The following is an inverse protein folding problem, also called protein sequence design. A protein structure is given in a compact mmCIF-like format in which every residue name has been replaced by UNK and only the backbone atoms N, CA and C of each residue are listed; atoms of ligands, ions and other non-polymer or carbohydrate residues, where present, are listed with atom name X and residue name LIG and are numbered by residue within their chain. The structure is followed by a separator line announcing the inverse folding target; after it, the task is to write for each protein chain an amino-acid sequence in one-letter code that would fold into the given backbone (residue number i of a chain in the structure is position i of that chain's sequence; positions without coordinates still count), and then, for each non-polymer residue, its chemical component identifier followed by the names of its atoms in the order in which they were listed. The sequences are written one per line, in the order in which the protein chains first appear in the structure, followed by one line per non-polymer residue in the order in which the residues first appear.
data_IF_122594358016
#
_entry.id   IF_122594358016
#
_cell.length_a   1.000
_cell.length_b   1.000
_cell.length_c   1.000
_cell.angle_alpha   90.00
_cell.angle_beta   90.00
_cell.angle_gamma   90.00
#
_symmetry.space_group_name_H-M   'P 1'
#
loop_
_entity.id
_entity.type
_entity.pdbx_description
1 polymer ?
#
# COMPACT_ATOMS: atom_id res chain seq x y z
N UNK A 1 13.20 -9.70 -20.46
CA UNK A 1 13.97 -8.46 -20.17
C UNK A 1 14.85 -8.20 -21.72
N UNK A 2 15.58 -7.26 -21.38
CA UNK A 2 16.48 -6.77 -22.93
C UNK A 2 18.01 -6.82 -21.92
N UNK A 3 17.63 -6.89 -20.70
CA UNK A 3 18.86 -7.09 -20.08
C UNK A 3 19.18 -8.35 -19.58
N UNK A 4 20.58 -8.77 -19.92
CA UNK A 4 20.82 -10.35 -19.66
C UNK A 4 21.28 -10.54 -18.30
N UNK A 5 21.83 -9.47 -17.62
CA UNK A 5 22.35 -9.94 -16.16
C UNK A 5 21.80 -9.46 -15.12
N UNK A 6 20.74 -8.77 -15.40
CA UNK A 6 19.02 -8.85 -14.82
C UNK A 6 18.58 -10.27 -14.81
N UNK A 7 18.24 -10.99 -15.65
CA UNK A 7 17.89 -11.97 -16.14
C UNK A 7 18.49 -13.38 -15.68
N UNK A 8 20.15 -13.17 -15.22
CA UNK A 8 20.87 -14.75 -14.72
C UNK A 8 20.37 -14.35 -13.17
N UNK A 9 20.44 -13.65 -12.83
CA UNK A 9 19.94 -12.81 -11.28
C UNK A 9 18.58 -13.65 -11.19
N UNK A 10 17.59 -13.27 -11.76
CA UNK A 10 16.51 -13.82 -11.47
C UNK A 10 16.49 -15.48 -11.88
N UNK A 11 17.05 -16.28 -12.84
CA UNK A 11 17.12 -17.51 -13.33
C UNK A 11 17.53 -18.55 -11.85
N UNK A 12 18.85 -17.90 -11.69
CA UNK A 12 19.42 -18.38 -10.35
C UNK A 12 18.78 -18.51 -8.70
N UNK A 13 17.90 -17.45 -8.84
CA UNK A 13 17.48 -17.22 -7.24
C UNK A 13 15.87 -17.62 -7.06
N UNK A 14 14.91 -18.11 -8.55
CA UNK A 14 13.80 -18.20 -8.61
C UNK A 14 12.96 -19.39 -9.95
N UNK A 15 12.49 -20.23 -9.58
CA UNK A 15 12.32 -21.29 -10.55
C UNK A 15 10.90 -20.61 -11.36
N UNK A 16 11.56 -19.91 -12.32
CA UNK A 16 11.18 -19.12 -13.51
C UNK A 16 11.94 -19.55 -14.84
N UNK A 17 11.16 -19.34 -16.32
CA UNK A 17 11.62 -19.31 -17.42
C UNK A 17 11.93 -17.54 -18.10
N UNK A 18 13.29 -17.76 -18.54
CA UNK A 18 13.56 -16.36 -18.64
C UNK A 18 13.85 -16.20 -20.12
N UNK A 19 13.96 -15.12 -20.95
CA UNK A 19 13.89 -14.90 -22.19
C UNK A 19 14.60 -13.27 -22.99
N UNK A 20 15.73 -12.76 -23.41
CA UNK A 20 16.13 -12.03 -23.45
C UNK A 20 15.33 -11.40 -24.88
N UNK A 21 14.39 -10.60 -24.74
CA UNK A 21 13.94 -9.74 -25.27
C UNK A 21 13.30 -8.50 -25.48
N UNK A 22 13.32 -7.75 -26.55
CA UNK A 22 12.39 -6.59 -26.15
C UNK A 22 11.31 -6.15 -25.78
N UNK A 23 10.71 -6.36 -24.96
CA UNK A 23 8.96 -6.67 -25.08
C UNK A 23 8.06 -5.96 -25.73
N UNK A 24 8.69 -5.42 -26.82
CA UNK A 24 7.76 -5.01 -27.84
C UNK A 24 8.30 -5.35 -29.01
N UNK A 25 9.04 -6.50 -29.55
CA UNK A 25 9.22 -7.57 -30.25
C UNK A 25 7.80 -8.50 -30.45
N UNK A 26 7.40 -8.31 -31.76
CA UNK A 26 6.58 -9.89 -31.70
C UNK A 26 7.05 -11.07 -32.03
N UNK A 27 8.10 -10.84 -32.45
CA UNK A 27 8.83 -11.92 -32.42
C UNK A 27 9.46 -12.74 -31.49
N UNK A 28 9.75 -11.77 -30.44
CA UNK A 28 10.19 -12.24 -29.14
C UNK A 28 8.92 -12.67 -28.49
N UNK A 29 7.97 -11.38 -28.38
CA UNK A 29 6.68 -12.35 -28.01
C UNK A 29 5.99 -13.47 -28.35
N UNK A 30 5.98 -13.85 -29.57
CA UNK A 30 5.53 -15.47 -29.91
C UNK A 30 6.97 -16.28 -29.51
N UNK A 31 8.27 -16.11 -30.05
CA UNK A 31 8.66 -17.37 -29.31
C UNK A 31 8.62 -17.53 -27.55
N UNK A 32 8.11 -16.96 -26.75
CA UNK A 32 8.02 -17.06 -25.26
C UNK A 32 6.75 -17.39 -25.18
N UNK A 33 6.00 -17.96 -26.29
CA UNK A 33 4.40 -18.13 -26.21
C UNK A 33 3.26 -17.43 -25.33
N UNK A 34 3.66 -15.77 -25.30
CA UNK A 34 3.07 -14.90 -25.17
C UNK A 34 1.19 -15.23 -25.89
N UNK A 35 0.48 -16.32 -26.79
CA UNK A 35 -0.30 -15.98 -27.49
C UNK A 35 -1.38 -16.84 -26.15
N UNK A 36 -0.83 -17.85 -25.45
CA UNK A 36 -1.46 -18.60 -24.48
C UNK A 36 -1.14 -18.18 -22.79
N UNK A 37 -0.68 -16.92 -22.94
CA UNK A 37 -0.79 -16.51 -21.13
C UNK A 37 -1.96 -16.08 -20.77
N UNK A 38 -2.83 -16.49 -20.03
CA UNK A 38 -3.77 -16.15 -18.83
C UNK A 38 -3.54 -14.83 -18.42
N UNK A 39 -2.12 -14.43 -18.47
CA UNK A 39 -1.72 -12.71 -17.90
C UNK A 39 -0.91 -12.06 -18.12
N UNK A 40 -0.65 -11.34 -19.35
CA UNK A 40 0.92 -10.46 -19.58
C UNK A 40 0.89 -10.07 -18.60
N UNK A 41 1.54 -9.15 -18.06
CA UNK A 41 2.58 -8.41 -17.13
C UNK A 41 3.48 -7.22 -17.14
N UNK A 42 3.20 -5.99 -18.13
CA UNK A 42 4.34 -5.31 -18.38
C UNK A 42 5.02 -4.40 -17.09
N UNK A 43 5.85 -4.34 -16.91
CA UNK A 43 6.41 -3.17 -15.53
C UNK A 43 7.64 -2.85 -16.34
N UNK A 44 7.84 -2.09 -17.09
CA UNK A 44 9.35 -1.88 -16.96
C UNK A 44 9.20 -0.03 -16.80
N UNK A 45 10.07 0.47 -16.72
CA UNK A 45 9.90 2.26 -16.67
C UNK A 45 9.39 3.03 -17.53
N UNK A 46 9.52 2.06 -18.32
CA UNK A 46 8.59 3.44 -19.23
C UNK A 46 7.30 2.61 -19.53
N UNK A 47 6.45 3.63 -19.65
CA UNK A 47 4.97 3.07 -19.74
C UNK A 47 4.66 3.15 -20.89
N UNK A 48 5.20 3.72 -21.99
CA UNK A 48 4.85 3.42 -23.36
C UNK A 48 5.31 2.48 -23.63
N UNK A 49 6.46 2.15 -23.39
CA UNK A 49 6.71 0.58 -23.64
C UNK A 49 5.77 -0.35 -23.36
N UNK A 50 5.55 -0.46 -21.62
CA UNK A 50 4.55 -1.14 -21.32
C UNK A 50 2.91 -0.89 -21.78
N UNK A 51 2.69 -0.09 -22.54
CA UNK A 51 1.60 0.21 -22.85
C UNK A 51 1.65 -0.62 -24.67
N UNK A 52 2.49 -0.26 -25.29
CA UNK A 52 2.82 -1.02 -26.50
C UNK A 52 2.91 -2.61 -26.37
N UNK A 53 3.60 -3.31 -25.43
CA UNK A 53 3.43 -4.25 -25.03
C UNK A 53 2.39 -5.06 -24.89
N UNK A 54 1.71 -4.67 -24.07
CA UNK A 54 -0.04 -4.78 -23.16
C UNK A 54 -0.38 -5.15 -24.86
N UNK A 55 -0.28 -4.18 -25.31
CA UNK A 55 -1.36 -4.14 -26.78
C UNK A 55 -0.78 -5.29 -27.78
N UNK A 56 0.48 -5.43 -27.89
CA UNK A 56 1.11 -6.40 -28.56
C UNK A 56 0.55 -7.74 -28.18
N UNK A 57 0.53 -8.12 -27.16
CA UNK A 57 0.25 -9.26 -26.16
C UNK A 57 -0.95 -9.65 -26.39
N UNK A 58 -1.96 -8.64 -26.30
CA UNK A 58 -3.42 -8.91 -26.78
C UNK A 58 -3.63 -9.33 -27.90
N UNK A 59 -3.32 -8.70 -29.04
CA UNK A 59 -3.37 -8.94 -30.18
C UNK A 59 -2.30 -10.62 -30.81
N UNK A 60 -2.13 -10.88 -29.85
CA UNK A 60 -1.11 -11.81 -29.88
C UNK A 60 -1.74 -13.06 -28.96
N UNK A 61 -2.96 -12.59 -28.79
CA UNK A 61 -3.54 -13.86 -27.81
C UNK A 61 -3.93 -13.69 -26.45
N UNK A 62 -3.04 -13.25 -25.76
CA UNK A 62 -2.87 -12.97 -24.19
C UNK A 62 -4.79 -12.95 -23.53
N UNK A 63 -4.80 -13.34 -22.44
CA UNK A 63 -6.14 -13.49 -22.07
C UNK A 63 -6.62 -11.83 -21.62
N UNK A 64 -5.30 -11.64 -20.82
CA UNK A 64 -5.13 -10.39 -19.88
C UNK A 64 -4.17 -9.53 -19.83
N UNK A 65 -4.05 -8.47 -20.15
CA UNK A 65 -3.21 -7.11 -19.85
C UNK A 65 -3.34 -6.56 -18.65
N UNK A 66 -1.86 -6.22 -18.27
CA UNK A 66 -1.65 -5.33 -17.23
C UNK A 66 -0.39 -4.01 -17.46
N UNK A 67 -0.75 -3.18 -17.39
CA UNK A 67 0.48 -2.25 -17.75
C UNK A 67 0.71 -1.22 -16.54
N UNK A 68 2.00 -1.02 -16.18
CA UNK A 68 2.54 -0.28 -14.96
C UNK A 68 2.67 1.26 -16.09
N UNK A 69 2.13 2.31 -15.25
CA UNK A 69 2.01 3.42 -15.62
C UNK A 69 2.61 4.54 -14.79
N UNK A 70 2.97 5.77 -15.23
CA UNK A 70 3.38 6.71 -14.66
C UNK A 70 2.45 8.19 -14.54
N UNK A 71 1.56 8.20 -15.61
CA UNK A 71 0.57 9.09 -15.67
C UNK A 71 -0.60 8.66 -14.95
N UNK A 72 -0.99 9.68 -14.05
CA UNK A 72 -2.35 9.61 -13.60
C UNK A 72 -3.25 9.83 -14.47
N UNK A 73 -3.29 10.39 -15.01
CA UNK A 73 -4.32 10.60 -16.14
C UNK A 73 -4.88 9.58 -16.75
N UNK A 74 -4.29 8.61 -17.11
CA UNK A 74 -4.73 7.46 -17.44
C UNK A 74 -5.82 6.63 -17.02
N UNK A 75 -5.54 6.49 -15.41
CA UNK A 75 -6.55 6.02 -14.48
C UNK A 75 -7.83 6.79 -14.31
N UNK A 76 -8.36 7.90 -15.06
CA UNK A 76 -9.21 8.78 -14.97
C UNK A 76 -10.19 7.76 -15.40
N UNK A 77 -11.72 7.52 -15.16
CA UNK A 77 -12.53 6.67 -16.11
C UNK A 77 -13.04 6.45 -17.19
N UNK A 78 -13.04 7.61 -18.09
CA UNK A 78 -12.95 7.56 -19.44
C UNK A 78 -11.41 7.50 -20.08
N UNK A 79 -10.29 7.59 -19.74
CA UNK A 79 -9.79 7.18 -20.14
C UNK A 79 -8.68 5.39 -19.49
N UNK A 80 -9.71 5.34 -18.68
CA UNK A 80 -9.64 3.69 -18.52
C UNK A 80 -10.53 3.17 -19.64
N UNK A 81 -11.51 3.13 -19.76
CA UNK A 81 -12.28 2.70 -21.17
C UNK A 81 -11.30 2.80 -21.94
N UNK A 82 -10.79 3.85 -22.66
CA UNK A 82 -9.56 3.94 -23.99
C UNK A 82 -9.08 3.21 -23.88
N UNK A 83 -8.11 2.66 -23.09
CA UNK A 83 -7.03 1.64 -22.78
C UNK A 83 -7.43 0.24 -22.90
N UNK A 84 -8.82 -0.16 -21.99
CA UNK A 84 -9.39 -1.17 -22.12
C UNK A 84 -9.39 -1.57 -23.61
N UNK A 85 -10.18 -0.61 -24.61
CA UNK A 85 -10.40 -1.07 -25.88
C UNK A 85 -9.42 -1.50 -26.97
N UNK A 86 -7.97 -0.16 -26.46
CA UNK A 86 -6.29 -0.72 -27.04
C UNK A 86 -6.23 -2.43 -26.90
N UNK A 87 -6.68 -2.92 -25.73
CA UNK A 87 -6.09 -4.02 -25.59
C UNK A 87 -5.17 -4.06 -24.10
N UNK A 88 -5.31 -2.97 -23.35
CA UNK A 88 -4.96 -2.73 -21.77
C UNK A 88 -5.92 -3.09 -20.82
N UNK A 89 -5.71 -4.07 -20.57
CA UNK A 89 -7.43 -4.61 -19.45
C UNK A 89 -6.78 -3.67 -17.94
N UNK A 90 -5.98 -3.35 -17.90
CA UNK A 90 -5.62 -2.85 -16.32
C UNK A 90 -4.32 -1.80 -16.07
N UNK A 91 -4.69 -1.03 -15.30
CA UNK A 91 -3.46 0.27 -15.72
C UNK A 91 -2.94 -0.11 -13.93
N UNK A 92 -1.50 -0.17 -13.75
CA UNK A 92 -1.17 0.16 -12.13
C UNK A 92 -0.46 1.14 -12.06
N UNK A 93 -1.13 2.37 -11.15
CA UNK A 93 0.31 3.29 -10.79
C UNK A 93 1.06 3.32 -9.27
N UNK A 94 1.98 2.30 -9.78
CA UNK A 94 2.68 1.88 -8.26
C UNK A 94 2.65 2.86 -6.91
N UNK A 95 2.94 4.48 -7.74
CA UNK A 95 3.44 5.08 -6.64
C UNK A 95 1.72 5.96 -6.12
N UNK A 96 0.81 5.59 -6.78
CA UNK A 96 -0.32 5.89 -6.13
C UNK A 96 -0.76 4.94 -4.99
N UNK A 97 -0.63 3.96 -5.56
CA UNK A 97 -0.80 2.60 -4.16
C UNK A 97 -0.10 2.56 -2.92
N UNK A 98 1.21 2.24 -3.08
CA UNK A 98 2.26 3.19 -2.15
C UNK A 98 1.67 4.53 -0.85
N UNK A 99 1.66 5.25 -1.73
CA UNK A 99 0.86 6.28 -1.22
C UNK A 99 -0.49 6.16 -0.38
N UNK A 100 -1.08 5.69 -0.97
CA UNK A 100 -2.09 5.08 0.04
C UNK A 100 -2.36 4.17 1.46
N UNK A 101 -1.33 3.72 0.91
CA UNK A 101 -1.01 2.08 1.86
C UNK A 101 -0.12 2.73 2.97
N UNK A 102 0.75 3.96 2.60
CA UNK A 102 1.25 4.87 3.63
C UNK A 102 0.60 5.61 4.41
N UNK A 103 -0.74 6.39 3.57
CA UNK A 103 -1.80 7.04 4.35
C UNK A 103 -2.68 6.43 5.14
N UNK A 104 -3.26 4.92 4.91
CA UNK A 104 -3.63 4.00 5.56
C UNK A 104 -2.94 3.67 6.84
N UNK A 105 -1.83 3.04 6.60
CA UNK A 105 -1.01 3.08 7.62
C UNK A 105 -0.92 4.16 9.02
N UNK A 106 -0.69 5.26 8.48
CA UNK A 106 -0.89 6.95 9.24
C UNK A 106 -1.66 6.89 9.86
N UNK A 107 -3.24 6.79 9.55
CA UNK A 107 -4.30 7.25 10.00
C UNK A 107 -4.55 6.01 10.97
N UNK A 108 -4.40 4.53 10.68
CA UNK A 108 -4.46 3.62 11.43
C UNK A 108 -3.32 3.25 12.48
N UNK A 109 -2.77 3.86 13.14
CA UNK A 109 -1.19 4.15 13.71
C UNK A 109 -1.71 2.98 14.60
N UNK A 110 -2.54 2.81 15.56
CA UNK A 110 -2.82 2.02 16.40
C UNK A 110 -2.95 0.47 15.99
N UNK A 111 -3.05 0.30 14.61
CA UNK A 111 -3.56 -0.90 14.36
C UNK A 111 -1.61 -1.33 13.98
N UNK A 112 -1.43 -2.74 13.76
CA UNK A 112 -0.42 -3.63 13.17
C UNK A 112 -0.53 -3.65 11.40
N UNK A 113 -2.15 -4.22 11.22
CA UNK A 113 -2.80 -5.20 9.66
C UNK A 113 -4.34 -4.21 9.70
N UNK A 114 -3.86 -3.99 8.22
CA UNK A 114 -5.53 -3.73 7.83
C UNK A 114 -5.87 -4.07 6.92
N UNK A 115 -7.08 -5.02 6.70
CA UNK A 115 -7.55 -5.09 5.36
C UNK A 115 -8.97 -5.03 4.88
N UNK A 116 -9.53 -4.44 4.36
CA UNK A 116 -11.07 -4.16 3.86
C UNK A 116 -11.19 -5.36 2.46
N UNK A 117 -12.23 -5.96 2.93
CA UNK A 117 -12.82 -6.67 1.86
C UNK A 117 -14.16 -5.89 1.41
N UNK A 118 -14.59 -6.62 0.40
CA UNK A 118 -15.77 -6.21 -0.39
C UNK A 118 -16.10 -4.73 -0.33
N UNK A 119 -15.25 -3.88 -0.47
CA UNK A 119 -14.92 -2.48 -1.28
C UNK A 119 -15.66 -2.07 0.48
N UNK A 120 -14.94 -2.77 1.61
CA UNK A 120 -15.00 -2.16 2.92
C UNK A 120 -16.35 -2.94 4.04
N UNK A 121 -17.22 -3.83 3.73
CA UNK A 121 -18.67 -4.14 4.11
C UNK A 121 -17.66 -5.04 5.25
N UNK A 122 -16.42 -5.65 5.11
CA UNK A 122 -15.88 -6.70 6.06
C UNK A 122 -14.28 -6.15 6.37
N UNK A 123 -13.99 -5.78 7.09
CA UNK A 123 -12.43 -5.03 7.89
C UNK A 123 -12.01 -6.39 8.94
N UNK A 124 -10.70 -6.82 8.57
CA UNK A 124 -9.72 -7.26 9.22
C UNK A 124 -8.60 -6.57 9.60
N UNK A 125 -8.61 -6.36 11.25
CA UNK A 125 -7.90 -5.87 12.17
C UNK A 125 -7.10 -6.49 12.98
N UNK A 126 -5.62 -6.50 12.46
CA UNK A 126 -4.62 -6.85 13.20
C UNK A 126 -4.32 -6.29 14.18
N UNK A 127 -4.42 -5.68 15.83
CA UNK A 127 -3.81 -4.99 16.90
C UNK A 127 -2.76 -5.97 17.67
N UNK A 128 -2.00 -5.24 18.36
CA UNK A 128 -1.48 -5.21 19.41
C UNK A 128 -2.20 -5.01 20.74
N UNK A 129 -2.21 -6.15 21.63
CA UNK A 129 -3.08 -5.87 23.00
C UNK A 129 -2.15 -5.33 24.26
N UNK A 130 -2.87 -4.04 24.52
CA UNK A 130 -1.90 -3.44 25.49
C UNK A 130 -3.05 -3.73 27.07
N UNK A 131 -1.96 -3.68 27.97
CA UNK A 131 -2.20 -3.31 29.14
C UNK A 131 -3.93 -3.13 29.49
N UNK A 132 -4.48 -1.98 29.39
CA UNK A 132 -5.56 -1.31 29.46
C UNK A 132 -6.83 -1.79 28.60
N UNK A 133 -6.55 -3.13 27.99
CA UNK A 133 -7.67 -3.82 27.25
C UNK A 133 -8.50 -4.52 27.79
N UNK A 134 -10.11 -4.13 28.00
CA UNK A 134 -10.88 -4.25 28.51
C UNK A 134 -10.81 -6.44 28.32
N UNK A 135 -10.36 -6.38 27.25
CA UNK A 135 -10.76 -8.52 26.83
C UNK A 135 -9.45 -9.07 27.87
N UNK A 136 -8.26 -9.18 28.63
CA UNK A 136 -7.16 -9.34 28.86
C UNK A 136 -7.72 -10.37 29.54
N UNK A 137 -7.36 -11.75 29.56
CA UNK A 137 -7.37 -12.89 30.16
C UNK A 137 -8.91 -12.79 30.89
N UNK A 138 -9.89 -12.93 30.08
CA UNK A 138 -11.49 -12.74 29.59
C UNK A 138 -11.66 -14.40 28.98
N UNK A 139 -11.98 -15.52 28.97
CA UNK A 139 -12.67 -16.54 27.50
C UNK A 139 -13.26 -15.89 26.70
N UNK A 140 -12.57 -16.25 25.67
CA UNK A 140 -13.09 -15.58 24.71
C UNK A 140 -15.14 -15.81 24.05
N UNK A 141 -15.17 -16.53 25.21
CA UNK A 141 -16.88 -17.25 24.86
C UNK A 141 -17.76 -16.51 26.10
N UNK A 142 -17.14 -15.65 26.97
CA UNK A 142 -17.24 -14.99 28.07
C UNK A 142 -17.60 -13.24 27.31
N UNK A 143 -16.69 -13.44 26.82
CA UNK A 143 -16.90 -11.92 25.78
C UNK A 143 -18.26 -11.50 25.64
N UNK A 144 -19.18 -12.05 25.30
CA UNK A 144 -20.25 -11.85 24.30
C UNK A 144 -20.69 -12.94 23.71
N UNK A 145 -22.09 -12.43 22.78
CA UNK A 145 -22.64 -13.63 22.03
C UNK A 145 -22.72 -13.76 20.89
N UNK A 146 -23.44 -14.14 20.07
CA UNK A 146 -23.59 -14.29 18.67
C UNK A 146 -23.89 -12.51 17.98
N UNK A 147 -24.08 -11.23 18.63
CA UNK A 147 -24.44 -10.11 18.68
C UNK A 147 -23.31 -8.91 19.00
N UNK A 148 -22.14 -9.83 18.97
CA UNK A 148 -21.08 -8.77 19.47
C UNK A 148 -20.74 -8.30 17.74
N UNK A 149 -20.26 -7.05 18.07
CA UNK A 149 -19.83 -6.26 16.44
C UNK A 149 -18.66 -6.79 15.83
N UNK A 150 -17.88 -8.16 16.77
CA UNK A 150 -16.66 -8.08 16.17
C UNK A 150 -16.43 -10.09 16.01
N UNK A 151 -15.53 -10.24 15.62
CA UNK A 151 -15.36 -11.78 15.84
C UNK A 151 -13.53 -12.01 15.55
N UNK A 152 -13.54 -12.57 16.72
CA UNK A 152 -11.94 -13.17 16.89
C UNK A 152 -11.58 -14.09 15.77
N UNK A 153 -10.63 -13.83 14.66
CA UNK A 153 -10.36 -14.90 14.15
C UNK A 153 -8.55 -15.88 13.76
N UNK A 154 -7.95 -14.89 14.67
CA UNK A 154 -6.56 -15.72 15.09
C UNK A 154 -6.07 -14.56 16.03
N UNK A 155 -5.62 -15.56 17.08
CA UNK A 155 -4.36 -14.92 18.06
C UNK A 155 -2.87 -15.14 17.56
N UNK A 156 -1.97 -14.32 17.33
CA UNK A 156 -0.63 -14.34 17.42
C UNK A 156 0.19 -14.06 18.64
N UNK A 157 1.22 -15.39 19.12
CA UNK A 157 1.50 -15.38 20.31
C UNK A 157 3.06 -15.81 20.17
N UNK A 158 3.42 -14.55 20.13
CA UNK A 158 5.43 -14.75 20.27
C UNK A 158 5.15 -15.13 18.49
N UNK A 159 5.54 -16.47 18.02
CA UNK A 159 6.01 -16.86 16.70
C UNK A 159 4.79 -17.95 16.38
N UNK A 160 3.87 -17.95 17.42
CA UNK A 160 3.12 -19.06 17.21
C UNK A 160 1.65 -18.31 16.80
N UNK A 161 0.95 -18.81 16.18
CA UNK A 161 -0.91 -18.41 15.55
C UNK A 161 -1.63 -19.26 15.91
N UNK A 162 -2.59 -18.92 16.91
CA UNK A 162 -3.89 -19.48 16.82
C UNK A 162 -4.69 -19.27 16.44
N UNK A 163 -5.72 -20.48 16.16
CA UNK A 163 -7.01 -20.29 15.72
C UNK A 163 -7.88 -20.80 17.23
N UNK A 164 -8.71 -19.56 17.55
CA UNK A 164 -8.97 -19.29 19.22
C UNK A 164 -10.35 -20.25 18.88
N UNK A 165 -10.27 -20.63 20.15
CA UNK A 165 -11.75 -21.14 20.57
C UNK A 165 -12.17 -20.37 21.55
N UNK A 166 -13.72 -20.63 22.71
CA UNK A 166 -14.26 -20.59 23.29
C UNK A 166 -13.83 -20.07 24.65
N UNK A 167 -12.99 -20.83 24.90
CA UNK A 167 -11.81 -21.07 25.92
C UNK A 167 -10.78 -20.58 26.50
N UNK A 168 -10.64 -20.17 24.86
CA UNK A 168 -8.99 -19.53 25.32
C UNK A 168 -9.07 -18.07 25.58
N UNK A 169 -8.07 -17.51 26.01
CA UNK A 169 -7.38 -15.57 26.42
C UNK A 169 -6.82 -15.79 25.34
N UNK A 170 -7.04 -14.15 25.21
CA UNK A 170 -6.04 -13.12 25.00
C UNK A 170 -5.06 -12.59 26.10
N UNK A 171 -4.06 -12.71 25.97
CA UNK A 171 -2.94 -12.49 26.99
C UNK A 171 -2.38 -10.59 26.35
N UNK A 172 -1.86 -10.29 27.21
CA UNK A 172 -0.86 -9.06 27.10
C UNK A 172 0.12 -9.50 26.16
N UNK A 173 0.00 -8.18 25.31
CA UNK A 173 1.07 -7.91 24.05
C UNK A 173 0.90 -9.08 23.02
N UNK A 174 -0.19 -9.91 23.26
CA UNK A 174 -0.68 -10.85 21.89
C UNK A 174 -0.96 -9.89 20.95
N UNK A 175 -1.32 -10.29 19.54
CA UNK A 175 -1.40 -9.59 18.33
C UNK A 175 -3.01 -10.54 18.06
N UNK A 176 -3.95 -9.47 18.02
CA UNK A 176 -5.27 -10.12 18.39
C UNK A 176 -6.02 -10.09 16.74
N UNK A 177 -6.36 -10.65 15.93
CA UNK A 177 -7.14 -10.90 14.92
C UNK A 177 -8.61 -10.43 14.61
N UNK A 178 -9.02 -9.01 14.32
CA UNK A 178 -10.48 -8.88 14.49
C UNK A 178 -10.67 -8.98 13.25
N UNK A 179 -12.21 -9.37 12.92
CA UNK A 179 -13.21 -8.94 11.81
C UNK A 179 -14.45 -8.38 12.46
N UNK A 180 -15.02 -7.73 11.71
CA UNK A 180 -15.94 -5.88 12.38
C UNK A 180 -16.38 -5.50 10.79
N UNK A 181 -17.06 -4.37 10.73
CA UNK A 181 -17.49 -3.63 10.05
C UNK A 181 -16.74 -2.19 10.26
N UNK A 182 -17.12 -1.46 9.64
CA UNK A 182 -16.36 0.15 9.77
C UNK A 182 -16.81 0.91 10.99
N UNK A 183 -18.40 0.85 11.04
CA UNK A 183 -18.47 1.73 12.62
C UNK A 183 -17.96 1.07 13.70
N UNK A 184 -17.62 -0.06 13.95
CA UNK A 184 -17.50 -0.66 15.12
C UNK A 184 -15.42 -0.33 15.37
N UNK A 185 -14.91 0.13 14.24
CA UNK A 185 -13.47 0.12 14.37
C UNK A 185 -13.18 0.68 15.56
N UNK A 186 -13.81 2.25 16.19
CA UNK A 186 -13.54 2.35 17.55
C UNK A 186 -13.65 1.39 18.73
N UNK A 187 -14.86 0.59 18.74
CA UNK A 187 -15.01 -0.09 19.99
C UNK A 187 -13.72 -1.18 19.94
N UNK A 188 -12.94 -1.75 18.50
CA UNK A 188 -12.10 -2.50 18.72
C UNK A 188 -10.69 -1.88 19.04
N UNK A 189 -10.81 -0.61 18.30
CA UNK A 189 -9.74 0.32 19.81
C UNK A 189 -9.65 0.21 21.25
N UNK A 190 -11.12 0.61 21.61
CA UNK A 190 -11.24 0.13 23.30
C UNK A 190 -10.60 -0.63 23.47
N UNK A 191 -11.45 -1.94 23.14
CA UNK A 191 -11.19 -2.86 23.74
C UNK A 191 -9.94 -3.33 23.84
N UNK A 192 -9.17 -3.06 22.77
CA UNK A 192 -7.48 -3.74 22.72
C UNK A 192 -6.87 -2.64 23.64
N UNK A 193 -7.44 -1.48 24.36
CA UNK A 193 -6.67 -0.59 25.32
C UNK A 193 -5.64 0.77 24.56
N UNK A 194 -6.26 0.63 23.43
CA UNK A 194 -5.85 1.71 22.49
C UNK A 194 -6.47 3.06 22.55
N UNK A 195 -7.13 3.33 23.25
CA UNK A 195 -7.73 4.22 23.09
C UNK A 195 -7.35 5.78 23.95
N UNK A 196 -6.13 5.47 24.22
CA UNK A 196 -5.42 7.15 24.83
C UNK A 196 -4.35 7.08 23.62
N UNK A 197 -4.12 6.65 22.44
CA UNK A 197 -2.88 6.61 21.19
C UNK A 197 -3.78 7.54 20.76
N UNK A 198 -2.83 8.54 20.95
CA UNK A 198 -2.90 9.93 19.99
C UNK A 198 -2.90 9.54 18.41
N UNK A 199 -3.85 10.27 17.77
CA UNK A 199 -3.90 10.41 16.03
C UNK A 199 -2.73 10.83 15.90
N UNK A 200 -2.06 10.49 14.31
CA UNK A 200 -1.19 11.42 13.74
C UNK A 200 -2.01 12.39 13.16
N UNK A 201 -1.44 13.77 13.53
CA UNK A 201 -0.99 14.86 13.03
C UNK A 201 -0.09 15.50 12.21
N UNK A 202 0.93 15.21 12.90
CA UNK A 202 2.51 15.59 11.86
C UNK A 202 2.74 14.64 11.24
N UNK A 203 3.29 14.28 9.99
CA UNK A 203 3.76 13.57 8.84
C UNK A 203 4.96 14.25 8.68
N UNK A 204 6.42 13.68 8.81
CA UNK A 204 7.79 13.61 8.20
C UNK A 204 8.08 12.80 7.02
N UNK A 205 8.35 13.35 5.90
CA UNK A 205 8.89 12.82 4.86
C UNK A 205 9.90 12.98 4.12
N UNK A 206 11.13 12.24 4.51
CA UNK A 206 12.56 12.07 3.75
C UNK A 206 12.25 11.60 2.37
N UNK A 207 12.73 12.88 1.65
CA UNK A 207 13.19 12.81 -0.19
C UNK A 207 11.65 12.74 -0.72
N UNK A 208 12.10 13.69 -1.54
CA UNK A 208 10.74 14.61 -2.39
C UNK A 208 10.37 13.51 -3.76
N UNK A 209 9.95 12.08 -3.57
CA UNK A 209 10.05 11.46 -4.35
C UNK A 209 8.58 11.26 -4.76
N UNK A 210 8.29 10.34 -6.24
CA UNK A 210 6.71 10.79 -6.89
C UNK A 210 5.46 10.10 -5.56
N UNK A 211 6.02 9.43 -4.68
CA UNK A 211 5.27 8.44 -3.42
C UNK A 211 4.95 9.53 -2.82
N UNK A 212 6.40 10.33 -2.39
CA UNK A 212 6.66 11.53 -1.31
C UNK A 212 5.20 12.62 -1.70
N UNK A 213 5.08 12.69 -3.01
CA UNK A 213 4.19 13.51 -3.56
C UNK A 213 2.56 13.19 -3.49
N UNK A 214 2.44 12.12 -3.61
CA UNK A 214 1.32 11.25 -3.60
C UNK A 214 0.61 11.24 -2.21
N UNK A 215 1.24 10.82 -1.40
CA UNK A 215 1.44 11.03 0.00
C UNK A 215 0.60 12.28 0.47
N UNK A 216 1.61 13.40 0.20
CA UNK A 216 1.19 14.47 0.78
C UNK A 216 -0.20 14.99 0.35
N UNK A 217 -0.49 14.35 -1.33
CA UNK A 217 -1.77 14.81 -1.75
C UNK A 217 -3.16 13.67 -1.67
N UNK A 218 -2.91 12.43 -0.80
CA UNK A 218 -3.66 12.06 0.17
C UNK A 218 -3.96 12.31 1.61
N UNK A 219 -3.38 12.72 1.97
CA UNK A 219 -3.12 12.52 4.14
C UNK A 219 -4.64 13.59 3.79
N UNK A 220 -5.20 13.31 4.99
CA UNK A 220 -6.74 13.89 5.52
C UNK A 220 -6.03 15.66 5.77
N UNK A 221 -7.21 16.79 5.74
CA UNK A 221 -6.69 17.93 6.04
C UNK A 221 -6.62 17.95 7.71
N UNK A 222 -6.89 17.35 8.63
CA UNK A 222 -6.28 17.34 9.59
C UNK A 222 -4.81 17.10 10.37
N UNK A 223 -3.62 16.69 9.08
CA UNK A 223 -2.78 16.19 9.06
C UNK A 223 -1.54 17.28 8.47
N UNK A 224 -0.45 17.73 8.94
CA UNK A 224 0.42 18.54 8.80
C UNK A 224 1.74 17.73 7.81
N UNK A 225 1.83 17.90 6.59
CA UNK A 225 3.12 17.32 6.08
C UNK A 225 4.27 18.36 5.75
N UNK A 226 5.62 17.49 6.30
CA UNK A 226 6.96 18.12 5.47
C UNK A 226 7.29 17.39 5.32
N UNK A 227 8.13 17.74 3.79
CA UNK A 227 9.13 17.13 2.99
C UNK A 227 10.55 17.70 3.17
N UNK A 228 11.16 16.72 3.26
CA UNK A 228 12.90 17.13 3.44
C UNK A 228 13.48 16.33 2.04
N UNK A 229 14.00 17.69 1.23
CA UNK A 229 14.85 17.31 0.55
C UNK A 229 16.43 17.66 0.19
N UNK A 230 17.44 16.89 -0.24
CA UNK A 230 18.92 17.70 -0.16
C UNK A 230 18.65 18.18 -1.64
N UNK A 231 17.81 18.03 -2.91
CA UNK A 231 17.96 18.79 -3.98
C UNK A 231 17.10 19.95 -4.05
N UNK A 232 17.56 21.05 -4.27
CA UNK A 232 16.79 21.99 -4.48
C UNK A 232 16.07 22.33 -5.42
N UNK A 233 16.96 21.52 -6.98
CA UNK A 233 15.60 21.51 -7.99
C UNK A 233 14.54 20.76 -7.83
N UNK A 234 14.32 19.70 -6.73
CA UNK A 234 13.45 19.17 -6.63
C UNK A 234 12.68 19.83 -5.68
N UNK A 235 12.59 20.70 -4.59
CA UNK A 235 12.06 21.63 -3.69
C UNK A 235 11.68 21.82 -4.14
N UNK A 236 12.13 22.75 -5.40
CA UNK A 236 11.09 24.06 -6.35
C UNK A 236 10.44 23.67 -7.20
N UNK A 237 10.33 22.29 -7.46
CA UNK A 237 9.38 21.33 -8.24
C UNK A 237 7.91 21.36 -7.30
N UNK A 238 8.27 20.53 -5.99
CA UNK A 238 7.51 20.34 -5.10
C UNK A 238 6.99 21.44 -4.68
N UNK A 239 7.44 22.35 -4.38
CA UNK A 239 6.58 24.00 -4.59
C UNK A 239 5.47 24.22 -5.56
N UNK A 240 5.62 23.77 -6.55
CA UNK A 240 4.40 23.93 -7.86
C UNK A 240 3.59 22.63 -8.02
N UNK A 241 3.44 21.88 -7.45
CA UNK A 241 3.33 20.36 -7.01
C UNK A 241 1.88 20.00 -6.15
N UNK A 242 2.47 20.83 -5.17
CA UNK A 242 2.03 20.37 -3.10
C UNK A 242 1.30 21.90 -3.58
N UNK A 243 0.15 22.15 -2.43
CA UNK A 243 -0.65 22.95 -1.67
C UNK A 243 -0.11 23.47 -0.67
N UNK A 244 -0.30 24.76 0.06
CA UNK A 244 0.51 25.65 0.91
C UNK A 244 0.32 24.66 2.18
N UNK A 245 -0.57 23.70 2.35
CA UNK A 245 -0.51 22.88 3.55
C UNK A 245 1.12 22.09 3.83
N UNK A 246 1.22 22.20 2.74
CA UNK A 246 2.88 20.78 2.85
C UNK A 246 4.03 22.19 2.56
N UNK A 247 4.52 22.11 4.02
CA UNK A 247 6.21 22.62 4.42
C UNK A 247 7.34 21.53 3.23
N UNK A 248 7.99 22.41 2.50
CA UNK A 248 9.07 22.00 1.47
C UNK A 248 10.17 22.95 2.37
N UNK A 249 11.20 21.87 2.94
CA UNK A 249 13.13 22.03 3.48
C UNK A 249 13.80 21.55 2.28
N UNK A 250 14.96 22.54 1.87
CA UNK A 250 15.40 21.77 1.79
C UNK A 250 16.96 21.57 2.40
N UNK A 251 17.08 20.54 2.82
CA UNK A 251 17.96 20.11 3.82
C UNK A 251 18.12 18.26 3.84
N UNK A 252 19.66 18.23 4.78
CA UNK A 252 19.80 16.44 4.45
C UNK A 252 18.62 16.40 5.55
N UNK A 253 17.75 15.38 5.24
CA UNK A 253 16.40 14.60 6.50
C UNK A 253 17.81 13.90 7.37
N UNK A 254 18.84 13.67 7.60
CA UNK A 254 19.70 12.79 8.53
C UNK A 254 20.30 14.08 9.68
N UNK A 255 19.87 15.50 9.29
CA UNK A 255 20.35 16.25 10.23
C UNK A 255 19.32 16.90 11.35
N UNK A 256 19.82 16.22 12.34
CA UNK A 256 18.99 15.97 13.41
C UNK A 256 18.20 17.54 13.99
N UNK A 257 18.68 18.96 13.51
CA UNK A 257 18.32 20.07 13.52
C UNK A 257 16.86 20.17 12.85
N UNK A 258 16.86 19.63 11.43
CA UNK A 258 16.05 20.19 10.83
C UNK A 258 14.37 19.01 11.62
N UNK A 259 15.01 18.25 12.42
CA UNK A 259 13.65 17.57 13.24
C UNK A 259 13.35 18.61 13.95
N UNK A 260 13.32 19.73 14.48
CA UNK A 260 13.13 20.56 15.38
C UNK A 260 12.35 21.97 15.03
N UNK A 261 12.56 21.82 13.44
CA UNK A 261 11.64 22.82 13.02
C UNK A 261 10.46 22.41 12.84
N UNK A 262 9.79 22.21 14.08
CA UNK A 262 8.39 22.03 14.09
C UNK A 262 7.64 22.74 14.72
N UNK A 263 8.23 24.33 14.87
CA UNK A 263 6.96 25.05 15.29
C UNK A 263 6.98 26.51 14.78
N UNK A 264 6.18 27.24 14.28
CA UNK A 264 6.04 28.33 13.34
C UNK A 264 5.87 29.16 14.73
N UNK A 265 7.38 29.71 14.84
CA UNK A 265 7.36 30.43 16.07
C UNK A 265 5.85 31.84 15.39
N UNK A 266 5.09 31.88 16.51
CA UNK A 266 4.09 32.99 16.66
C UNK A 266 4.55 34.19 16.99
#
# INVERSE_FOLDING_TARGET
DDNEDKLSTLNSNFDLMTATASPTSIKGLKEVGVGEADLFIAVTPDESRNMTACMLANNLGAQKTVARIDNYEYLLPKNKEFFQKLGVDSLIYPEMLAAKEIVSSIRMSWVRQWWEFCGGALILIGTKIREKAEILDIPLHKLGGPELPYHVVAIKRGSETLIPRGDDTIKLHDIVYFTTIRKYVPYIRKIAGKEDYADVRNVMIMGGSRIAVRTAQYVPDYMQVKIVDNDLNRCNRLTELLDDRTMIINGDGRDLSLIHISEPTR
#
